data_IF_548779500605
#
_entry.id   IF_548779500605
#
_cell.length_a   1.000
_cell.length_b   1.000
_cell.length_c   1.000
_cell.angle_alpha   90.00
_cell.angle_beta   90.00
_cell.angle_gamma   90.00
#
_symmetry.space_group_name_H-M   'P 1'
#
loop_
_entity.id
_entity.type
_entity.pdbx_description
1 polymer ?
#
# COMPACT_ATOMS: atom_id res chain seq x y z
N UNK A 1 -24.80 -17.54 -45.79
CA UNK A 1 -23.92 -17.86 -44.88
C UNK A 1 -22.22 -17.07 -44.75
N UNK A 2 -21.95 -16.71 -45.75
CA UNK A 2 -20.15 -15.39 -44.97
C UNK A 2 -20.62 -14.20 -44.28
N UNK A 3 -21.70 -13.25 -44.51
CA UNK A 3 -22.52 -12.43 -44.43
C UNK A 3 -22.80 -12.60 -42.38
N UNK A 4 -23.26 -13.90 -41.93
CA UNK A 4 -23.68 -13.94 -40.72
C UNK A 4 -22.08 -14.29 -40.35
N UNK A 5 -21.12 -14.95 -40.88
CA UNK A 5 -19.91 -15.47 -40.11
C UNK A 5 -19.14 -14.14 -40.23
N UNK A 6 -19.37 -12.95 -40.69
CA UNK A 6 -18.47 -11.71 -40.59
C UNK A 6 -19.20 -10.97 -39.34
N UNK A 7 -20.39 -11.32 -39.46
CA UNK A 7 -20.93 -10.38 -37.94
C UNK A 7 -21.36 -11.13 -36.91
N UNK A 8 -21.20 -12.55 -36.33
CA UNK A 8 -20.20 -13.09 -36.01
C UNK A 8 -18.85 -12.96 -35.01
N UNK A 9 -18.41 -12.90 -35.92
CA UNK A 9 -17.06 -12.38 -35.67
C UNK A 9 -16.66 -11.10 -35.70
N UNK A 10 -17.39 -10.03 -35.76
CA UNK A 10 -17.49 -9.07 -35.49
C UNK A 10 -17.82 -8.82 -34.13
N UNK A 11 -18.89 -9.59 -33.61
CA UNK A 11 -19.68 -9.48 -32.28
C UNK A 11 -18.40 -10.02 -31.68
N UNK A 12 -17.95 -11.04 -31.70
CA UNK A 12 -16.61 -11.84 -30.97
C UNK A 12 -15.69 -10.78 -30.82
N UNK A 13 -15.08 -10.29 -31.47
CA UNK A 13 -13.76 -9.04 -31.58
C UNK A 13 -14.45 -7.92 -30.61
N UNK A 14 -15.64 -7.84 -30.86
CA UNK A 14 -16.78 -6.87 -29.43
C UNK A 14 -17.05 -6.57 -28.23
N UNK A 15 -16.94 -8.08 -28.39
CA UNK A 15 -16.72 -8.53 -26.80
C UNK A 15 -15.79 -9.12 -26.47
N UNK A 16 -14.39 -9.21 -26.90
CA UNK A 16 -12.98 -9.03 -26.32
C UNK A 16 -12.87 -8.25 -25.86
N UNK A 17 -13.18 -6.83 -25.98
CA UNK A 17 -12.64 -6.06 -25.61
C UNK A 17 -12.96 -4.88 -24.31
N UNK A 18 -13.81 -5.80 -23.61
CA UNK A 18 -14.24 -5.06 -21.72
C UNK A 18 -14.00 -6.30 -20.82
N UNK A 19 -13.03 -7.11 -21.05
CA UNK A 19 -12.87 -7.99 -19.90
C UNK A 19 -11.39 -7.58 -19.64
N UNK A 20 -11.77 -6.58 -18.57
CA UNK A 20 -10.48 -6.08 -17.46
C UNK A 20 -9.88 -7.25 -16.72
N UNK A 21 -8.11 -7.16 -17.28
CA UNK A 21 -7.54 -8.02 -16.40
C UNK A 21 -7.33 -7.25 -15.42
N UNK A 22 -7.17 -8.58 -14.21
CA UNK A 22 -6.20 -8.46 -12.95
C UNK A 22 -4.89 -8.01 -12.96
N UNK A 23 -4.68 -7.42 -12.53
CA UNK A 23 -2.80 -6.77 -12.00
C UNK A 23 -2.34 -8.24 -12.17
N UNK A 24 -1.36 -8.77 -12.61
CA UNK A 24 -0.88 -10.23 -12.38
C UNK A 24 -0.21 -10.32 -11.55
N UNK A 25 0.72 -9.65 -10.55
CA UNK A 25 0.81 -10.00 -9.49
C UNK A 25 0.30 -8.64 -8.66
N UNK A 26 -0.33 -9.19 -7.16
CA UNK A 26 -0.95 -7.79 -6.74
C UNK A 26 -0.73 -8.33 -4.59
N UNK A 27 -0.61 -7.32 -4.02
CA UNK A 27 -0.66 -7.89 -2.61
C UNK A 27 -0.07 -6.90 -1.36
N UNK A 28 0.37 -6.94 -1.07
CA UNK A 28 1.06 -5.99 0.22
C UNK A 28 2.28 -6.19 0.49
N UNK A 29 2.82 -4.60 0.67
CA UNK A 29 4.25 -4.90 1.02
C UNK A 29 4.52 -4.15 2.49
N UNK A 30 5.29 -4.95 3.17
CA UNK A 30 5.15 -4.34 4.99
C UNK A 30 6.27 -3.39 4.79
N UNK A 31 6.22 -2.46 4.13
CA UNK A 31 7.14 -1.53 4.26
C UNK A 31 7.26 -0.09 4.90
N UNK A 32 6.30 -0.12 5.56
CA UNK A 32 6.46 1.15 6.74
C UNK A 32 7.66 1.08 7.86
N UNK A 33 7.32 2.52 8.35
CA UNK A 33 8.58 2.57 9.22
C UNK A 33 7.80 2.76 10.84
N UNK A 34 8.86 2.00 12.07
CA UNK A 34 7.86 1.54 13.06
C UNK A 34 8.15 0.59 13.86
N UNK A 35 7.20 -0.40 14.34
CA UNK A 35 7.31 -1.35 14.91
C UNK A 35 6.81 -2.69 14.11
N UNK A 36 8.05 -3.47 13.38
CA UNK A 36 7.37 -4.70 13.11
C UNK A 36 5.90 -4.97 12.77
N UNK A 37 5.52 -5.81 12.51
CA UNK A 37 4.07 -6.76 12.54
C UNK A 37 4.80 -8.35 13.33
N UNK A 38 3.96 -8.43 14.19
CA UNK A 38 4.37 -9.82 15.01
C UNK A 38 4.17 -10.98 13.64
N UNK A 39 4.77 -12.18 14.11
CA UNK A 39 4.52 -13.15 13.29
C UNK A 39 3.42 -14.05 12.95
N UNK A 40 2.65 -13.34 13.65
CA UNK A 40 1.30 -14.10 14.27
C UNK A 40 0.20 -13.15 13.04
N UNK A 41 0.47 -11.41 13.07
CA UNK A 41 0.29 -10.89 12.59
C UNK A 41 0.36 -10.87 10.29
N UNK A 42 1.73 -11.01 10.33
CA UNK A 42 2.13 -11.52 9.00
C UNK A 42 1.51 -12.84 8.62
N UNK A 43 0.98 -13.41 9.37
CA UNK A 43 0.54 -15.02 9.16
C UNK A 43 -1.37 -15.26 9.01
N UNK A 44 -1.59 -14.33 9.76
CA UNK A 44 -3.07 -13.48 9.47
C UNK A 44 -3.08 -12.66 8.33
N UNK A 45 -2.20 -11.77 8.14
CA UNK A 45 -2.14 -11.13 7.11
C UNK A 45 -2.43 -11.73 5.30
N UNK A 46 -1.08 -12.88 5.48
CA UNK A 46 -0.99 -13.48 4.01
C UNK A 46 -2.41 -14.28 3.31
N UNK A 47 -3.06 -15.08 4.69
CA UNK A 47 -4.64 -15.38 4.13
C UNK A 47 -5.26 -14.61 4.23
N UNK A 48 -5.47 -13.66 4.72
CA UNK A 48 -6.52 -12.67 4.70
C UNK A 48 -6.57 -12.05 2.85
N UNK A 49 -5.02 -11.66 2.63
CA UNK A 49 -5.29 -11.18 1.20
C UNK A 49 -5.20 -12.37 0.31
N UNK A 50 -4.81 -13.42 0.49
CA UNK A 50 -5.20 -14.66 -0.39
C UNK A 50 -6.88 -15.17 -0.55
N UNK A 51 -7.42 -14.83 0.36
CA UNK A 51 -8.85 -14.80 0.58
C UNK A 51 -9.54 -13.62 -0.35
N UNK A 52 -8.79 -12.48 -0.56
CA UNK A 52 -9.08 -11.64 -1.34
C UNK A 52 -8.70 -11.66 -2.68
N UNK A 53 -8.02 -12.52 -3.53
CA UNK A 53 -7.28 -12.96 -5.24
C UNK A 53 -5.88 -12.15 -4.64
N UNK A 54 -5.35 -11.36 -3.66
CA UNK A 54 -4.08 -11.19 -4.00
C UNK A 54 -3.10 -12.28 -3.88
N UNK A 55 -2.21 -12.25 -4.20
CA UNK A 55 -0.97 -13.45 -4.96
C UNK A 55 0.50 -13.50 -4.47
N UNK A 56 0.89 -11.89 -3.62
CA UNK A 56 1.93 -11.95 -3.12
C UNK A 56 1.84 -11.03 -1.68
N UNK A 57 2.86 -11.03 -1.27
CA UNK A 57 3.35 -10.72 0.38
C UNK A 57 5.17 -10.23 0.16
N UNK A 58 5.19 -9.01 0.30
CA UNK A 58 7.06 -8.81 0.49
C UNK A 58 7.27 -8.48 1.73
N UNK A 59 8.05 -8.89 2.40
CA UNK A 59 8.24 -8.66 3.75
C UNK A 59 10.09 -7.80 3.75
N UNK A 60 9.11 -6.38 4.03
CA UNK A 60 10.18 -5.23 4.05
C UNK A 60 9.85 -4.38 5.01
N UNK A 61 9.90 -4.98 6.29
CA UNK A 61 10.08 -4.26 7.53
C UNK A 61 11.25 -3.37 7.29
N UNK A 62 11.09 -1.64 7.42
CA UNK A 62 11.76 -0.57 7.63
C UNK A 62 12.80 -1.16 9.53
N UNK A 63 12.06 -1.18 10.13
CA UNK A 63 12.93 -1.09 11.35
C UNK A 63 12.98 -2.51 11.90
N UNK A 64 13.27 -3.65 11.01
CA UNK A 64 14.38 -5.29 11.04
C UNK A 64 15.61 -4.72 11.05
N UNK A 65 16.08 -4.68 12.04
CA UNK A 65 17.99 -4.74 11.65
C UNK A 65 18.52 -5.46 10.48
N UNK A 66 18.22 -6.85 10.00
CA UNK A 66 18.36 -7.93 9.31
C UNK A 66 18.17 -7.35 7.59
N UNK A 67 17.04 -6.54 7.59
CA UNK A 67 16.45 -6.14 6.63
C UNK A 67 17.40 -4.84 5.95
N UNK A 68 17.25 -3.99 6.91
CA UNK A 68 18.40 -2.67 6.58
C UNK A 68 19.77 -2.34 6.81
N UNK A 69 20.04 -1.97 8.48
CA UNK A 69 20.93 -1.60 9.07
C UNK A 69 22.21 -2.53 9.31
N UNK A 70 21.78 -3.95 9.38
CA UNK A 70 22.67 -5.19 9.38
C UNK A 70 22.72 -6.18 7.98
N UNK A 71 22.32 -5.49 6.75
CA UNK A 71 21.82 -6.50 6.05
C UNK A 71 23.01 -7.49 5.72
N UNK A 72 24.13 -7.23 6.10
CA UNK A 72 25.37 -8.36 5.76
C UNK A 72 24.67 -9.72 6.49
N UNK A 73 24.27 -9.37 7.70
CA UNK A 73 24.43 -10.63 8.74
C UNK A 73 23.05 -11.51 8.22
N UNK A 74 23.32 -12.72 8.57
CA UNK A 74 22.29 -13.52 8.21
C UNK A 74 21.35 -13.42 9.63
N UNK A 75 19.89 -13.48 8.87
CA UNK A 75 19.01 -13.41 10.47
C UNK A 75 19.23 -14.55 11.28
N UNK A 76 18.80 -14.33 12.92
CA UNK A 76 18.76 -15.05 13.89
C UNK A 76 17.91 -16.36 13.55
N UNK A 77 18.52 -17.72 14.22
CA UNK A 77 17.84 -18.82 14.08
C UNK A 77 16.32 -18.99 14.49
N UNK A 78 15.61 -18.72 15.05
CA UNK A 78 14.53 -18.24 15.47
C UNK A 78 14.01 -17.67 14.34
N UNK A 79 14.31 -16.20 14.09
CA UNK A 79 13.72 -15.64 12.51
C UNK A 79 13.66 -16.30 11.39
N UNK A 80 15.07 -16.73 11.18
CA UNK A 80 14.94 -18.10 10.25
C UNK A 80 13.50 -19.27 10.12
N UNK A 81 13.44 -19.54 11.29
CA UNK A 81 12.45 -20.54 11.22
C UNK A 81 10.97 -19.75 10.79
N UNK A 82 10.53 -19.04 11.40
CA UNK A 82 9.27 -17.81 11.43
C UNK A 82 9.47 -17.26 10.21
N UNK A 83 10.42 -17.27 9.78
CA UNK A 83 10.46 -16.79 7.87
C UNK A 83 9.78 -17.67 7.09
N UNK A 84 10.32 -18.93 7.12
CA UNK A 84 9.75 -20.58 6.71
C UNK A 84 8.71 -20.80 6.92
N UNK A 85 8.13 -20.56 8.13
CA UNK A 85 6.47 -20.64 8.38
C UNK A 85 5.98 -19.79 7.93
N UNK A 86 6.54 -18.53 7.60
CA UNK A 86 5.64 -17.52 6.90
C UNK A 86 5.42 -18.07 5.53
N UNK A 87 6.64 -18.57 4.65
CA UNK A 87 6.61 -18.77 3.33
C UNK A 87 5.45 -20.15 3.43
N UNK A 88 5.69 -20.75 4.19
CA UNK A 88 4.73 -22.15 4.39
C UNK A 88 3.08 -21.78 3.94
N UNK A 89 3.10 -20.80 4.87
CA UNK A 89 1.74 -20.31 4.95
C UNK A 89 1.24 -19.33 4.02
N UNK A 90 2.17 -18.57 3.43
CA UNK A 90 1.73 -17.55 1.96
C UNK A 90 1.13 -18.83 0.88
N UNK A 91 2.28 -20.16 0.92
CA UNK A 91 2.27 -20.62 -0.40
C UNK A 91 0.91 -21.34 0.18
N UNK A 92 -0.01 -21.62 1.34
CA UNK A 92 -1.22 -22.25 1.00
C UNK A 92 -2.24 -21.44 1.32
N UNK A 93 -1.95 -20.31 1.26
CA UNK A 93 -2.76 -19.28 0.92
C UNK A 93 -2.51 -18.75 -0.48
N UNK A 94 -1.88 -19.30 -1.62
CA UNK A 94 -1.98 -18.95 -2.76
C UNK A 94 -0.89 -17.45 -2.75
N UNK A 95 -0.40 -17.45 -2.16
CA UNK A 95 0.61 -15.85 -1.81
C UNK A 95 1.65 -16.73 -1.84
N UNK A 96 2.70 -15.78 -2.66
CA UNK A 96 3.88 -15.96 -2.77
C UNK A 96 4.57 -14.84 -2.00
N UNK A 97 5.59 -14.97 -1.11
CA UNK A 97 6.23 -14.55 -0.26
C UNK A 97 7.49 -13.70 -0.59
N UNK A 98 7.61 -12.80 -1.23
CA UNK A 98 8.60 -12.14 -1.64
C UNK A 98 9.88 -11.09 -0.45
N UNK A 99 10.94 -12.12 -0.33
CA UNK A 99 12.22 -11.23 0.51
C UNK A 99 12.95 -9.48 -0.17
N UNK A 100 12.59 -9.05 0.86
CA UNK A 100 13.12 -7.86 0.04
C UNK A 100 14.37 -7.64 1.42
N UNK A 101 15.47 -6.77 0.71
CA UNK A 101 16.38 -6.46 1.10
C UNK A 101 16.93 -4.87 0.93
N UNK A 102 17.56 -4.17 2.27
CA UNK A 102 17.74 -2.78 1.53
C UNK A 102 19.20 -2.33 2.35
N UNK A 103 19.92 -2.72 1.09
CA UNK A 103 21.36 -2.04 1.10
C UNK A 103 22.18 -0.67 1.36
N UNK A 104 21.41 -0.06 0.91
CA UNK A 104 21.78 1.29 0.36
C UNK A 104 22.10 1.72 1.07
N UNK A 105 21.96 2.16 2.91
CA UNK A 105 22.85 2.83 3.48
C UNK A 105 24.51 2.81 3.93
N UNK A 106 25.15 1.81 3.74
CA UNK A 106 26.15 1.73 3.79
C UNK A 106 27.23 0.29 2.97
N UNK A 107 26.33 0.52 1.55
CA UNK A 107 26.66 -0.46 0.47
C UNK A 107 27.86 -0.18 -0.10
N UNK A 108 29.64 -0.63 -0.25
CA UNK A 108 30.58 -0.36 -1.03
C UNK A 108 30.17 -0.90 -2.25
N UNK A 109 29.88 -0.14 -3.16
CA UNK A 109 29.54 -0.46 -4.61
C UNK A 109 31.07 -0.55 -5.49
N UNK A 110 31.99 0.04 -5.10
CA UNK A 110 33.65 0.41 -5.95
C UNK A 110 35.06 0.53 -5.48
N UNK A 111 34.48 0.64 -4.00
CA UNK A 111 36.00 0.62 -3.07
C UNK A 111 36.28 -1.30 -2.71
N UNK A 112 37.12 -0.95 -1.55
CA UNK A 112 37.72 -2.20 -0.54
C UNK A 112 36.48 -3.24 -0.22
N UNK A 113 35.57 -2.92 -0.49
CA UNK A 113 34.18 -4.04 0.31
C UNK A 113 33.80 -4.04 -0.30
N UNK A 114 33.77 -3.84 -1.47
CA UNK A 114 33.00 -4.20 -2.81
C UNK A 114 32.17 -5.51 -3.11
N UNK A 115 33.39 -6.53 -3.20
CA UNK A 115 33.06 -7.76 -3.42
C UNK A 115 33.10 -8.67 -2.22
N UNK A 116 33.16 -8.02 -0.89
CA UNK A 116 31.96 -8.68 0.49
C UNK A 116 30.95 -8.45 0.63
N UNK A 117 30.72 -7.04 -0.01
CA UNK A 117 28.79 -6.64 0.12
C UNK A 117 28.81 -7.91 -0.96
N UNK A 118 28.91 -7.76 -2.09
CA UNK A 118 28.19 -9.12 -3.35
C UNK A 118 28.20 -10.10 -2.69
N UNK A 119 29.30 -10.82 -1.61
CA UNK A 119 28.79 -12.12 -1.19
C UNK A 119 28.19 -12.24 -0.33
N UNK A 120 27.86 -11.48 0.84
CA UNK A 120 27.29 -11.24 1.86
C UNK A 120 25.60 -11.34 0.80
N UNK A 121 25.37 -10.28 0.32
CA UNK A 121 24.08 -10.53 -0.10
C UNK A 121 24.13 -11.55 -0.92
N UNK A 122 24.75 -12.30 -2.00
CA UNK A 122 24.55 -13.38 -2.22
C UNK A 122 24.27 -14.77 -1.23
N UNK A 123 24.82 -14.69 -0.24
CA UNK A 123 24.87 -15.74 0.86
C UNK A 123 23.48 -15.56 1.20
N UNK A 124 22.96 -14.12 1.92
CA UNK A 124 21.97 -13.78 2.48
C UNK A 124 20.50 -14.45 1.90
N UNK A 125 20.45 -14.49 0.10
CA UNK A 125 19.60 -14.75 -0.71
C UNK A 125 19.89 -16.01 -0.69
N UNK A 126 20.77 -16.94 -0.37
CA UNK A 126 21.07 -18.57 -0.73
C UNK A 126 20.34 -18.66 0.30
N UNK A 127 20.38 -18.65 1.52
CA UNK A 127 19.84 -18.97 2.78
C UNK A 127 18.95 -18.24 2.68
N UNK A 128 18.01 -17.70 2.43
CA UNK A 128 16.24 -17.43 1.92
C UNK A 128 16.07 -18.41 0.80
N UNK A 129 16.83 -18.76 -0.13
CA UNK A 129 16.09 -19.78 -1.20
C UNK A 129 15.84 -20.78 -0.28
N UNK A 130 17.60 -21.20 0.45
CA UNK A 130 17.17 -22.74 1.07
C UNK A 130 16.12 -23.14 1.84
N UNK A 131 14.99 -21.39 2.22
CA UNK A 131 13.92 -21.83 2.85
C UNK A 131 12.59 -21.51 2.14
N UNK A 132 12.84 -22.18 1.32
CA UNK A 132 11.72 -22.54 0.06
C UNK A 132 11.13 -20.19 -0.51
N UNK A 133 11.97 -19.35 -0.48
CA UNK A 133 11.70 -18.07 -1.30
C UNK A 133 11.76 -18.36 -2.40
N UNK A 134 10.97 -17.69 -3.42
CA UNK A 134 11.26 -17.41 -5.34
C UNK A 134 11.30 -16.45 -5.62
N UNK A 135 11.16 -15.31 -4.68
CA UNK A 135 11.08 -14.27 -4.87
C UNK A 135 11.95 -13.34 -4.43
N UNK A 136 12.76 -12.22 -4.88
CA UNK A 136 13.48 -11.34 -4.22
C UNK A 136 13.36 -10.06 -4.68
N UNK A 137 13.82 -9.13 -4.04
CA UNK A 137 13.45 -7.19 -4.08
C UNK A 137 15.01 -7.02 -3.30
N UNK A 138 15.27 -5.43 -3.94
CA UNK A 138 16.23 -4.56 -3.14
C UNK A 138 15.51 -3.56 -3.31
N UNK A 139 15.42 -2.76 -2.21
CA UNK A 139 15.30 -1.35 -1.96
C UNK A 139 16.44 -0.49 -2.20
N UNK A 140 16.27 0.60 -2.19
CA UNK A 140 16.95 1.29 -2.73
C UNK A 140 16.54 3.17 -2.13
N UNK A 141 15.34 3.07 -1.86
CA UNK A 141 14.71 4.02 -1.43
C UNK A 141 15.28 4.66 -0.20
N UNK A 142 14.90 5.89 0.59
CA UNK A 142 14.90 6.65 1.63
C UNK A 142 16.62 6.26 2.07
N UNK A 143 17.84 6.72 1.00
CA UNK A 143 18.87 6.51 1.19
C UNK A 143 19.70 7.90 1.32
N UNK A 144 20.90 8.28 1.49
CA UNK A 144 21.13 9.63 1.55
C UNK A 144 22.27 9.80 0.39
N UNK A 145 22.30 8.59 -0.34
CA UNK A 145 23.13 8.69 -1.72
C UNK A 145 22.58 8.60 -3.00
N UNK A 146 22.35 9.36 -3.66
CA UNK A 146 21.90 8.39 -5.15
C UNK A 146 23.22 8.18 -5.93
N UNK A 147 23.75 7.21 -5.99
CA UNK A 147 24.64 6.35 -7.02
C UNK A 147 23.70 5.65 -7.63
N UNK A 148 23.30 5.70 -8.70
CA UNK A 148 22.86 5.29 -10.30
C UNK A 148 23.72 4.30 -10.57
N UNK A 149 24.92 4.73 -10.95
CA UNK A 149 26.38 3.92 -11.90
C UNK A 149 26.58 2.32 -10.68
N UNK A 150 26.72 2.56 -9.62
CA UNK A 150 26.94 1.66 -8.48
C UNK A 150 25.80 0.78 -7.88
N UNK A 151 24.68 1.16 -8.11
CA UNK A 151 22.92 0.80 -7.94
C UNK A 151 22.87 -0.46 -9.27
N UNK A 152 23.21 0.17 -10.14
CA UNK A 152 23.05 -0.49 -11.71
C UNK A 152 23.78 -1.48 -11.72
N UNK A 153 25.15 -1.18 -11.29
CA UNK A 153 25.90 -2.20 -11.31
C UNK A 153 25.91 -3.27 -10.59
N UNK A 154 25.65 -3.16 -8.76
CA UNK A 154 25.24 -3.93 -8.29
C UNK A 154 24.03 -5.06 -8.69
N UNK A 155 23.13 -4.40 -9.01
CA UNK A 155 21.80 -4.82 -9.52
C UNK A 155 21.97 -6.33 -11.01
N UNK A 156 22.30 -5.76 -11.50
CA UNK A 156 22.56 -6.44 -12.79
C UNK A 156 23.98 -7.87 -11.93
N UNK A 157 24.81 -7.33 -11.19
CA UNK A 157 25.71 -8.32 -10.75
C UNK A 157 24.87 -9.52 -9.95
N UNK A 158 24.07 -9.02 -8.81
CA UNK A 158 22.64 -9.96 -7.97
C UNK A 158 21.67 -10.87 -9.32
N UNK A 159 21.77 -10.05 -10.67
CA UNK A 159 20.79 -10.42 -11.30
C UNK A 159 21.33 -11.80 -11.91
N UNK A 160 22.69 -11.48 -12.26
CA UNK A 160 23.70 -12.39 -13.47
C UNK A 160 23.80 -13.30 -12.67
N UNK A 161 24.11 -13.38 -10.99
CA UNK A 161 25.03 -14.32 -10.77
C UNK A 161 24.41 -15.03 -9.66
N UNK A 162 23.13 -14.46 -9.19
CA UNK A 162 21.79 -15.47 -8.19
C UNK A 162 20.75 -15.56 -9.51
N UNK A 163 19.89 -14.87 -9.68
CA UNK A 163 18.77 -14.64 -10.10
C UNK A 163 18.77 -15.78 -11.31
N UNK A 164 19.54 -15.40 -12.18
CA UNK A 164 19.69 -16.46 -13.45
C UNK A 164 20.38 -17.74 -13.83
N UNK A 165 21.01 -17.91 -12.07
CA UNK A 165 21.58 -19.07 -11.71
C UNK A 165 20.77 -19.96 -11.59
N UNK A 166 19.16 -19.67 -11.06
CA UNK A 166 18.32 -20.60 -10.53
C UNK A 166 17.13 -20.68 -11.28
N UNK A 167 16.37 -21.60 -12.28
CA UNK A 167 15.49 -21.12 -13.11
C UNK A 167 14.06 -21.54 -12.29
N UNK A 168 14.09 -21.44 -11.19
CA UNK A 168 12.58 -21.38 -10.24
C UNK A 168 12.97 -20.12 -10.11
N UNK A 169 13.96 -18.90 -9.72
CA UNK A 169 13.60 -17.61 -9.38
C UNK A 169 12.91 -16.71 -10.42
N UNK A 170 12.03 -15.69 -9.72
CA UNK A 170 11.34 -14.94 -10.44
C UNK A 170 12.00 -13.74 -10.56
N UNK A 171 12.11 -12.80 -11.62
CA UNK A 171 13.04 -11.65 -12.10
C UNK A 171 13.06 -10.55 -10.35
N UNK A 172 13.77 -10.28 -10.62
CA UNK A 172 14.13 -9.54 -9.26
C UNK A 172 13.11 -8.25 -9.30
N UNK A 173 12.62 -7.61 -7.90
CA UNK A 173 12.59 -6.30 -7.64
C UNK A 173 12.94 -5.35 -7.24
N UNK A 174 13.26 -4.08 -7.99
CA UNK A 174 13.88 -3.17 -7.53
C UNK A 174 12.89 -1.93 -7.27
N UNK A 175 13.34 -1.49 -6.08
CA UNK A 175 12.59 0.80 -5.76
C UNK A 175 14.02 0.88 -5.87
N UNK A 176 14.36 2.05 -6.80
CA UNK A 176 15.53 2.55 -7.29
C UNK A 176 15.25 3.98 -6.23
N UNK A 177 16.67 4.67 -5.93
CA UNK A 177 16.47 5.94 -4.74
C UNK A 177 15.76 6.90 -5.51
N UNK A 178 15.43 7.40 -6.58
CA UNK A 178 14.28 8.10 -7.43
C UNK A 178 13.40 7.14 -7.37
N UNK A 179 12.21 6.83 -6.59
CA UNK A 179 10.96 6.10 -6.78
C UNK A 179 9.62 6.77 -6.99
N UNK A 180 9.67 7.93 -6.86
CA UNK A 180 8.76 8.97 -7.74
C UNK A 180 8.85 9.91 -8.59
N UNK A 181 7.37 10.22 -9.13
CA UNK A 181 7.94 11.03 -10.68
C UNK A 181 8.59 12.35 -10.56
N UNK A 182 7.92 13.12 -9.40
CA UNK A 182 8.55 14.09 -9.27
C UNK A 182 10.21 14.53 -8.65
N UNK A 183 10.85 13.39 -8.56
CA UNK A 183 11.72 13.07 -8.26
C UNK A 183 13.12 12.59 -9.21
N UNK A 184 11.58 11.91 -9.94
CA UNK A 184 12.61 10.94 -11.58
C UNK A 184 12.86 11.95 -12.57
N UNK A 185 11.96 13.73 -12.57
CA UNK A 185 12.16 14.25 -13.17
C UNK A 185 12.90 15.39 -13.16
N UNK A 186 13.24 16.15 -13.56
CA UNK A 186 13.75 17.82 -13.93
C UNK A 186 13.45 18.65 -15.10
N UNK A 187 12.51 19.30 -15.24
CA UNK A 187 11.93 20.07 -16.36
C UNK A 187 11.45 19.22 -17.11
N UNK A 188 10.96 18.33 -16.79
CA UNK A 188 10.11 17.72 -17.77
C UNK A 188 11.26 16.26 -18.23
N UNK A 189 12.02 16.30 -18.04
CA UNK A 189 13.22 15.40 -18.71
C UNK A 189 13.67 14.12 -17.78
N UNK A 190 14.05 12.81 -17.46
CA UNK A 190 14.20 12.23 -16.88
C UNK A 190 15.61 12.97 -16.14
N UNK A 191 15.89 12.69 -14.68
CA UNK A 191 17.11 13.07 -14.10
C UNK A 191 18.65 12.46 -14.73
N UNK A 192 19.57 12.93 -14.40
CA UNK A 192 20.50 11.72 -14.70
C UNK A 192 20.34 10.56 -14.28
N UNK A 193 20.35 10.39 -12.62
CA UNK A 193 20.04 9.02 -12.08
C UNK A 193 18.82 8.19 -12.60
N UNK A 194 17.54 8.16 -12.92
CA UNK A 194 16.37 7.81 -13.96
C UNK A 194 17.46 7.22 -15.05
N UNK A 195 17.93 8.26 -15.84
CA UNK A 195 18.17 8.11 -17.14
C UNK A 195 19.58 6.79 -17.23
N UNK A 196 20.12 6.65 -16.01
CA UNK A 196 21.15 6.02 -15.65
C UNK A 196 20.43 4.42 -15.42
N UNK A 197 19.80 4.96 -14.53
CA UNK A 197 19.23 3.49 -14.20
C UNK A 197 18.64 3.04 -15.18
N UNK A 198 17.44 3.65 -15.96
CA UNK A 198 16.65 2.94 -16.94
C UNK A 198 17.56 2.09 -18.08
N UNK A 199 18.83 3.21 -18.54
CA UNK A 199 19.40 2.43 -19.14
C UNK A 199 20.47 1.32 -19.23
N UNK A 200 20.77 1.29 -18.04
CA UNK A 200 21.73 0.38 -17.35
C UNK A 200 21.49 -0.94 -16.64
N UNK A 201 20.71 -0.85 -16.33
CA UNK A 201 19.84 -2.23 -15.52
C UNK A 201 19.33 -3.26 -16.35
N UNK A 202 19.52 -4.72 -16.54
CA UNK A 202 18.77 -5.54 -16.99
C UNK A 202 17.32 -5.46 -17.62
N UNK A 203 16.86 -5.60 -18.34
CA UNK A 203 15.48 -5.85 -18.66
C UNK A 203 14.64 -6.65 -18.54
N UNK A 204 15.33 -7.76 -17.32
CA UNK A 204 14.39 -8.85 -16.26
C UNK A 204 14.01 -8.30 -14.95
N UNK A 205 14.46 -7.00 -14.86
CA UNK A 205 14.03 -6.50 -13.56
C UNK A 205 12.78 -5.42 -13.60
N UNK A 206 12.35 -6.20 -12.74
CA UNK A 206 10.78 -5.45 -12.73
C UNK A 206 11.42 -3.76 -11.69
N UNK A 207 10.81 -2.65 -11.91
CA UNK A 207 10.70 -1.65 -11.36
C UNK A 207 9.52 -0.83 -10.62
N UNK A 208 9.75 -0.80 -9.19
CA UNK A 208 8.60 -0.18 -8.45
C UNK A 208 8.63 1.19 -8.28
N UNK A 209 7.49 1.99 -7.97
CA UNK A 209 7.34 3.38 -8.15
C UNK A 209 6.20 3.91 -7.24
N UNK A 210 5.93 4.73 -6.76
CA UNK A 210 4.40 5.01 -5.92
C UNK A 210 3.83 6.17 -6.30
N UNK A 211 3.49 6.95 -7.63
CA UNK A 211 3.05 7.51 -8.60
C UNK A 211 3.53 8.93 -8.49
N UNK A 212 2.69 10.22 -8.30
CA UNK A 212 3.54 11.30 -8.58
C UNK A 212 4.80 11.81 -7.86
N UNK A 213 4.04 11.86 -6.59
CA UNK A 213 5.03 11.96 -4.83
C UNK A 213 5.25 10.34 -4.21
N UNK A 214 5.49 10.23 -3.14
CA UNK A 214 5.80 9.57 -2.31
C UNK A 214 4.84 9.13 -1.69
N UNK A 215 3.69 9.60 -1.17
CA UNK A 215 2.34 9.29 -0.84
C UNK A 215 1.19 10.29 -1.60
N UNK A 216 1.19 10.17 -2.86
CA UNK A 216 0.21 10.95 -3.83
C UNK A 216 -1.63 10.90 -3.51
N UNK A 217 -2.23 11.77 -3.60
CA UNK A 217 -3.50 11.53 -3.18
C UNK A 217 -4.14 10.35 -4.61
N UNK A 218 -3.41 10.18 -5.79
CA UNK A 218 -3.84 9.24 -6.70
C UNK A 218 -3.06 8.85 -7.73
N UNK A 219 -3.20 8.02 -8.28
CA UNK A 219 -2.33 7.70 -10.11
C UNK A 219 -3.30 8.33 -10.97
N UNK A 220 -2.35 8.91 -11.54
CA UNK A 220 -3.30 9.40 -13.23
C UNK A 220 -2.58 8.92 -14.45
N UNK A 221 -3.70 8.47 -15.35
CA UNK A 221 -3.19 7.84 -16.56
C UNK A 221 -2.05 8.71 -17.11
N UNK A 222 -1.73 9.74 -17.09
CA UNK A 222 -0.36 10.33 -17.23
C UNK A 222 0.75 10.44 -16.39
N UNK A 223 0.65 9.99 -15.29
CA UNK A 223 1.31 9.33 -14.27
C UNK A 223 2.33 8.16 -14.96
N UNK A 224 1.28 6.98 -15.08
CA UNK A 224 1.42 5.86 -15.61
C UNK A 224 2.13 5.73 -16.87
N UNK A 225 1.61 6.92 -17.91
CA UNK A 225 2.19 6.91 -19.72
C UNK A 225 3.84 7.37 -18.82
N UNK A 226 3.81 8.46 -17.74
CA UNK A 226 5.09 9.03 -18.18
C UNK A 226 6.73 8.58 -17.59
N UNK A 227 6.27 7.40 -16.55
CA UNK A 227 6.78 5.99 -15.80
C UNK A 227 7.29 5.29 -16.88
N UNK A 228 6.12 4.76 -17.51
CA UNK A 228 6.73 3.47 -18.67
C UNK A 228 7.42 4.50 -19.82
N UNK A 229 7.47 5.76 -19.83
CA UNK A 229 8.14 6.25 -20.80
C UNK A 229 9.79 6.16 -20.23
N UNK A 230 9.91 6.31 -18.89
CA UNK A 230 11.24 6.10 -18.54
C UNK A 230 11.92 4.74 -18.19
N UNK A 231 11.06 3.62 -18.12
CA UNK A 231 11.09 2.48 -17.65
C UNK A 231 11.29 1.93 -18.94
N UNK A 232 10.89 2.25 -20.03
CA UNK A 232 10.52 1.78 -21.37
C UNK A 232 10.59 -0.07 -21.50
N UNK A 233 11.70 -0.57 -21.49
CA UNK A 233 12.33 -1.60 -21.73
C UNK A 233 12.56 -2.77 -20.13
N UNK A 234 11.71 -1.89 -19.32
CA UNK A 234 11.53 -3.04 -17.98
C UNK A 234 9.85 -3.24 -17.79
N UNK A 235 9.66 -4.05 -17.15
CA UNK A 235 8.31 -4.41 -16.30
C UNK A 235 8.15 -3.13 -15.02
N UNK A 236 7.30 -3.29 -14.83
CA UNK A 236 6.65 -1.90 -13.59
C UNK A 236 5.58 -2.11 -12.93
N UNK A 237 6.03 -1.57 -11.83
CA UNK A 237 4.96 -2.37 -10.60
C UNK A 237 4.67 -0.73 -10.04
N UNK A 238 3.46 -0.62 -9.29
CA UNK A 238 2.89 0.60 -8.16
C UNK A 238 3.40 -0.03 -6.54
N UNK A 239 3.81 0.49 -5.96
CA UNK A 239 4.17 0.57 -4.52
C UNK A 239 3.29 1.57 -4.19
N UNK A 240 1.89 1.41 -3.51
CA UNK A 240 0.82 2.82 -3.22
C UNK A 240 1.12 2.57 -2.03
N UNK A 241 1.75 3.63 -1.30
CA UNK A 241 1.77 4.45 0.14
C UNK A 241 0.25 5.10 0.67
N UNK A 242 -0.63 4.15 0.81
CA UNK A 242 -1.69 4.03 1.42
C UNK A 242 -2.92 2.79 1.99
N UNK A 243 -2.40 2.51 3.11
CA UNK A 243 -2.76 3.58 4.23
C UNK A 243 -1.64 3.63 5.02
N UNK A 244 -0.75 3.94 4.59
CA UNK A 244 0.59 3.70 5.73
C UNK A 244 0.74 5.29 6.08
N UNK A 245 1.04 5.22 7.18
CA UNK A 245 0.76 6.36 8.26
C UNK A 245 1.82 6.80 8.98
N UNK A 246 2.99 6.22 9.28
CA UNK A 246 4.35 6.29 9.89
C UNK A 246 5.08 7.62 9.92
N UNK A 247 4.26 8.64 8.63
CA UNK A 247 4.98 10.04 8.88
C UNK A 247 3.90 10.60 10.08
N UNK A 248 2.82 10.04 10.14
CA UNK A 248 1.40 10.63 10.86
C UNK A 248 0.71 9.80 11.94
N UNK A 249 1.41 9.37 12.67
CA UNK A 249 1.10 8.24 13.78
C UNK A 249 0.06 8.31 14.38
N UNK A 250 -0.05 9.32 14.74
CA UNK A 250 -1.72 9.71 15.38
C UNK A 250 -2.96 9.90 14.57
N UNK A 251 -2.76 9.60 13.24
CA UNK A 251 -3.76 9.32 12.33
C UNK A 251 -4.33 8.17 11.86
N UNK A 252 -5.48 8.16 11.78
CA UNK A 252 -5.75 6.53 11.04
C UNK A 252 -5.87 7.26 9.63
N UNK A 253 -5.65 5.52 8.44
CA UNK A 253 -6.15 5.81 7.48
C UNK A 253 -7.20 4.85 7.09
N UNK A 254 -8.35 5.13 7.18
CA UNK A 254 -9.54 4.03 6.81
C UNK A 254 -10.32 4.27 5.79
N UNK A 255 -9.77 4.93 5.03
CA UNK A 255 -10.90 5.56 3.87
C UNK A 255 -10.39 4.01 2.64
N UNK A 256 -11.04 4.21 1.29
CA UNK A 256 -10.53 3.65 -0.22
C UNK A 256 -9.57 3.82 -0.20
N UNK A 257 -8.61 2.76 -0.71
CA UNK A 257 -7.90 3.29 -1.97
C UNK A 257 -8.07 4.19 -3.32
N UNK A 258 -8.19 5.10 -3.67
CA UNK A 258 -8.93 6.28 -4.30
C UNK A 258 -8.38 6.87 -5.67
N UNK A 259 -8.98 7.77 -6.66
CA UNK A 259 -8.20 8.97 -7.28
C UNK A 259 -7.38 7.41 -8.25
N UNK A 260 -7.67 6.51 -8.65
CA UNK A 260 -6.67 5.16 -9.38
C UNK A 260 -7.08 5.43 -10.58
N UNK A 261 -5.78 5.06 -11.35
CA UNK A 261 -5.90 5.09 -13.07
C UNK A 261 -6.68 3.72 -13.14
N UNK A 262 -7.66 3.55 -14.16
CA UNK A 262 -8.52 2.76 -14.72
C UNK A 262 -7.41 1.65 -15.67
N UNK A 263 -6.48 2.12 -16.22
CA UNK A 263 -5.18 1.53 -16.64
C UNK A 263 -4.20 1.54 -16.37
N UNK A 264 -3.58 1.13 -15.38
CA UNK A 264 -2.80 1.17 -14.38
C UNK A 264 -1.33 1.08 -15.48
N UNK A 265 -1.29 0.06 -16.51
CA UNK A 265 -0.63 -0.69 -17.24
C UNK A 265 0.68 -1.56 -16.24
N UNK A 266 0.81 -2.00 -15.24
CA UNK A 266 1.51 -2.61 -14.25
C UNK A 266 1.40 -3.76 -13.90
N UNK A 267 2.61 -4.41 -14.21
CA UNK A 267 2.89 -6.24 -13.71
C UNK A 267 2.38 -6.38 -12.22
N UNK A 268 2.98 -5.25 -11.83
CA UNK A 268 3.02 -5.60 -9.98
C UNK A 268 1.79 -4.33 -9.48
N UNK A 269 0.91 -4.21 -8.23
CA UNK A 269 0.12 -3.67 -7.50
C UNK A 269 0.66 -3.92 -6.14
N UNK A 270 0.83 -2.90 -5.26
CA UNK A 270 1.93 -3.26 -3.79
C UNK A 270 1.08 -2.12 -3.16
N UNK A 271 0.16 -2.50 -1.84
CA UNK A 271 0.00 -1.50 -0.37
C UNK A 271 0.74 -2.00 0.03
N UNK A 272 1.13 -0.59 0.89
CA UNK A 272 1.91 -0.11 1.74
C UNK A 272 0.64 0.32 3.09
N UNK A 273 0.99 -0.62 3.97
CA UNK A 273 -0.17 -0.72 5.42
C UNK A 273 0.51 0.31 6.47
N UNK A 274 -0.51 0.51 6.93
CA UNK A 274 0.10 0.51 8.82
C UNK A 274 0.85 -0.23 9.58
N UNK A 275 1.31 0.21 10.40
CA UNK A 275 1.99 -0.43 11.83
C UNK A 275 0.61 -1.37 12.34
N UNK A 276 -0.31 -1.01 12.43
CA UNK A 276 -2.25 -1.04 12.92
C UNK A 276 -2.49 -2.07 11.66
N UNK A 277 -2.34 -3.63 12.02
CA UNK A 277 -2.77 -4.86 10.92
C UNK A 277 -4.09 -4.48 10.84
N UNK A 278 -4.37 -4.98 11.33
CA UNK A 278 -6.77 -5.27 11.80
C UNK A 278 -6.72 -4.19 10.97
N UNK A 279 -6.63 -3.02 11.18
CA UNK A 279 -7.51 -1.56 10.83
C UNK A 279 -6.58 -1.59 9.32
N UNK A 280 -5.41 -1.73 8.64
CA UNK A 280 -5.20 -1.41 7.55
C UNK A 280 -5.64 -2.46 6.66
N UNK A 281 -6.73 -3.47 7.35
CA UNK A 281 -7.78 -4.70 6.16
C UNK A 281 -8.36 -4.02 5.77
N UNK A 282 -8.86 -2.92 5.93
CA UNK A 282 -10.00 -2.14 4.90
C UNK A 282 -9.37 -1.25 3.78
N UNK A 283 -8.06 -0.81 3.95
CA UNK A 283 -7.76 -0.17 2.53
C UNK A 283 -7.56 -1.17 1.71
N UNK A 284 -6.39 -2.21 2.36
CA UNK A 284 -6.31 -3.51 1.72
C UNK A 284 -6.94 -4.13 0.57
N UNK A 285 -8.48 -3.99 1.11
CA UNK A 285 -9.36 -5.53 0.75
C UNK A 285 -9.71 -4.00 -0.71
N UNK A 286 -9.96 -3.17 -0.62
CA UNK A 286 -10.50 -2.49 -1.51
C UNK A 286 -9.39 -2.43 -2.72
N UNK A 287 -8.27 -2.14 -2.48
CA UNK A 287 -6.66 -2.36 -3.23
C UNK A 287 -7.04 -3.80 -3.68
N UNK A 288 -7.48 -4.57 -3.22
CA UNK A 288 -7.57 -5.89 -3.99
C UNK A 288 -8.78 -6.18 -5.43
N UNK A 289 -9.87 -5.50 -4.23
CA UNK A 289 -11.01 -5.52 -6.09
C UNK A 289 -10.53 -4.26 -6.88
N UNK A 290 -9.25 -3.43 -6.05
CA UNK A 290 -9.27 -2.17 -7.67
C UNK A 290 -8.05 -3.15 -8.62
N UNK A 291 -7.03 -4.13 -8.11
CA UNK A 291 -6.26 -4.72 -8.52
C UNK A 291 -6.77 -5.58 -9.15
N UNK A 292 -7.84 -6.45 -9.20
CA UNK A 292 -8.74 -7.55 -9.66
C UNK A 292 -9.01 -6.72 -10.69
N UNK A 293 -9.67 -5.35 -10.82
CA UNK A 293 -10.81 -5.38 -11.92
C UNK A 293 -10.60 -3.55 -12.02
N UNK A 294 -9.20 -2.58 -12.40
CA UNK A 294 -8.96 -1.68 -12.46
C UNK A 294 -9.56 -0.77 -13.25
N UNK A 295 -10.52 -1.38 -13.97
CA UNK A 295 -11.55 -0.93 -15.07
C UNK A 295 -13.25 -0.25 -14.58
N UNK A 296 -13.24 -1.39 -14.05
CA UNK A 296 -14.70 -1.21 -13.65
C UNK A 296 -14.54 -0.53 -11.73
N UNK A 297 -13.39 -0.29 -11.01
CA UNK A 297 -13.45 -0.47 -9.67
C UNK A 297 -14.51 0.87 -9.77
N UNK A 298 -15.11 0.79 -8.03
CA UNK A 298 -16.04 1.78 -6.97
C UNK A 298 -14.99 1.99 -5.89
N UNK A 299 -14.89 2.71 -5.86
CA UNK A 299 -13.96 3.15 -4.84
C UNK A 299 -15.02 2.74 -3.13
N UNK A 300 -16.03 3.55 -3.38
CA UNK A 300 -17.17 3.67 -2.85
C UNK A 300 -18.00 2.24 -2.32
N UNK A 301 -18.33 1.67 -3.46
CA UNK A 301 -18.81 0.57 -3.11
C UNK A 301 -18.02 -0.36 -2.68
N UNK A 302 -16.48 -0.81 -2.74
CA UNK A 302 -15.80 -1.44 -2.49
C UNK A 302 -15.23 -1.50 -0.85
N UNK A 303 -15.42 0.05 -0.80
CA UNK A 303 -15.14 0.73 0.70
C UNK A 303 -16.46 -0.22 1.61
N UNK A 304 -17.69 -0.01 1.56
CA UNK A 304 -18.78 -0.43 1.66
C UNK A 304 -18.70 -1.76 2.13
N UNK A 305 -18.17 -2.63 1.11
CA UNK A 305 -18.16 -3.59 1.12
C UNK A 305 -17.23 -4.30 2.14
N UNK A 306 -15.81 -3.90 1.82
CA UNK A 306 -14.84 -4.36 2.87
C UNK A 306 -14.88 -3.65 4.20
N UNK A 307 -16.00 -2.62 5.06
CA UNK A 307 -15.99 -2.75 6.07
C UNK A 307 -17.45 -3.77 6.50
N UNK A 308 -18.65 -4.13 5.77
CA UNK A 308 -19.27 -5.27 5.89
C UNK A 308 -18.75 -6.54 6.53
N UNK A 309 -17.58 -6.71 5.23
CA UNK A 309 -17.25 -8.34 5.57
C UNK A 309 -16.10 -8.87 6.50
N UNK A 310 -15.70 -7.19 7.02
CA UNK A 310 -14.86 -7.86 8.20
C UNK A 310 -15.36 -7.50 9.76
N UNK A 311 -16.67 -6.18 9.97
CA UNK A 311 -16.83 -5.78 11.02
C UNK A 311 -18.83 -6.20 11.08
N UNK A 312 -19.01 -7.22 10.27
CA UNK A 312 -20.37 -7.44 9.87
C UNK A 312 -21.90 -6.47 10.52
N UNK A 313 -21.92 -6.96 12.38
CA UNK A 313 -23.02 -6.43 12.53
C UNK A 313 -23.02 -4.59 13.11
N UNK A 314 -21.63 -4.42 13.32
CA UNK A 314 -20.74 -3.74 13.42
C UNK A 314 -20.76 -2.54 12.65
N UNK A 315 -20.61 -2.83 11.13
CA UNK A 315 -20.42 -2.58 9.97
C UNK A 315 -20.57 -1.19 9.99
N UNK A 316 -22.04 -0.06 10.36
CA UNK A 316 -22.32 0.68 10.28
C UNK A 316 -21.65 1.69 11.38
N UNK A 317 -21.60 0.94 12.67
CA UNK A 317 -20.81 1.95 13.60
C UNK A 317 -19.15 2.15 13.03
N UNK A 318 -18.77 1.18 12.30
CA UNK A 318 -17.16 1.16 11.95
C UNK A 318 -17.12 2.41 10.87
N UNK A 319 -18.32 1.99 9.81
CA UNK A 319 -18.55 3.01 8.80
C UNK A 319 -18.35 4.94 9.42
N UNK A 320 -19.16 4.94 10.31
CA UNK A 320 -19.25 6.15 10.82
C UNK A 320 -17.93 6.55 11.94
N UNK A 321 -17.30 5.71 12.20
CA UNK A 321 -15.36 5.92 12.41
C UNK A 321 -14.44 6.19 11.36
N UNK A 322 -14.75 5.25 10.41
CA UNK A 322 -13.66 5.33 9.35
C UNK A 322 -13.45 6.28 8.53
N UNK A 323 -15.02 6.99 8.28
CA UNK A 323 -15.61 7.81 7.76
C UNK A 323 -14.90 9.17 8.21
N UNK A 324 -14.85 9.44 9.59
CA UNK A 324 -13.75 10.16 10.28
C UNK A 324 -12.29 10.42 9.98
N UNK A 325 -11.99 9.15 9.59
CA UNK A 325 -10.26 8.43 9.56
C UNK A 325 -9.75 8.22 8.20
N UNK A 326 -10.34 8.91 6.93
CA UNK A 326 -10.54 8.36 5.56
C UNK A 326 -9.32 8.72 5.16
N UNK A 327 -8.70 9.87 5.60
CA UNK A 327 -7.41 10.25 4.91
C UNK A 327 -6.35 11.08 5.55
N UNK A 328 -5.35 10.96 5.47
CA UNK A 328 -4.04 11.84 6.45
C UNK A 328 -3.72 13.03 5.90
N UNK A 329 -4.25 13.75 5.33
CA UNK A 329 -4.62 14.97 4.83
C UNK A 329 -4.48 16.27 6.13
N UNK A 330 -3.74 17.56 6.19
CA UNK A 330 -3.60 18.21 7.20
C UNK A 330 -5.06 18.55 7.86
N UNK A 331 -5.60 18.81 7.32
CA UNK A 331 -6.93 19.33 8.06
C UNK A 331 -7.36 18.16 9.58
N UNK A 332 -6.97 17.16 9.37
CA UNK A 332 -7.22 15.51 10.10
C UNK A 332 -6.99 16.75 11.80
N UNK A 333 -6.99 18.00 11.84
CA UNK A 333 -6.48 18.17 13.23
C UNK A 333 -7.40 18.28 14.62
N UNK A 334 -8.48 17.62 14.08
CA UNK A 334 -9.92 17.45 15.35
C UNK A 334 -10.21 15.97 15.02
N UNK A 335 -10.50 15.23 15.70
CA UNK A 335 -10.97 13.90 15.84
C UNK A 335 -12.46 14.21 15.71
N UNK A 336 -13.35 13.83 14.75
CA UNK A 336 -14.56 13.87 14.50
C UNK A 336 -15.30 15.22 14.35
N UNK A 337 -14.85 16.58 14.15
CA UNK A 337 -15.35 17.70 14.12
C UNK A 337 -16.14 17.97 12.86
N UNK A 338 -14.71 18.33 12.22
CA UNK A 338 -15.55 18.91 10.68
C UNK A 338 -14.98 17.98 9.78
N UNK A 339 -14.44 17.09 9.95
CA UNK A 339 -13.76 15.84 8.46
C UNK A 339 -14.50 15.00 7.89
N UNK A 340 -15.43 14.71 8.37
CA UNK A 340 -16.34 13.82 7.33
C UNK A 340 -17.02 15.04 6.33
N UNK A 341 -16.92 14.44 5.19
CA UNK A 341 -17.73 15.50 4.02
C UNK A 341 -19.07 15.81 4.47
N UNK A 342 -19.92 14.92 4.75
CA UNK A 342 -21.07 15.04 5.71
C UNK A 342 -21.52 16.63 6.30
N UNK A 343 -20.39 16.22 7.56
CA UNK A 343 -20.37 17.32 8.72
C UNK A 343 -20.04 18.59 8.14
N UNK A 344 -19.16 18.57 7.36
CA UNK A 344 -17.94 19.73 6.87
C UNK A 344 -19.57 20.55 6.06
N UNK A 345 -19.85 19.83 5.11
CA UNK A 345 -21.11 20.47 4.58
C UNK A 345 -21.88 20.95 4.99
N UNK A 346 -22.67 20.34 6.67
CA UNK A 346 -23.29 21.10 7.47
C UNK A 346 -23.25 22.53 8.39
N UNK A 347 -21.75 22.12 8.89
CA UNK A 347 -20.85 23.31 8.97
C UNK A 347 -21.10 24.42 7.84
N UNK A 348 -20.81 24.52 6.89
CA UNK A 348 -20.89 25.65 5.78
C UNK A 348 -22.31 26.21 5.24
N UNK A 349 -23.16 24.96 6.03
CA UNK A 349 -24.64 25.28 5.71
C UNK A 349 -24.54 26.25 6.83
N UNK A 350 -24.59 26.02 8.13
CA UNK A 350 -24.73 26.67 9.48
C UNK A 350 -24.39 28.06 9.19
N UNK A 351 -22.49 28.16 8.52
CA UNK A 351 -22.47 29.90 8.64
C UNK A 351 -23.20 30.62 7.77
N UNK A 352 -23.49 29.79 6.55
CA UNK A 352 -24.33 30.87 5.64
C UNK A 352 -26.13 30.64 6.24
N UNK A 353 -26.74 29.90 7.40
CA UNK A 353 -27.85 30.13 7.07
C UNK A 353 -28.98 31.07 7.91
N UNK A 354 -30.05 31.69 7.50
CA UNK A 354 -30.78 32.82 8.34
C UNK A 354 -31.27 31.97 9.65
N UNK A 355 -31.84 32.59 10.50
CA UNK A 355 -32.36 32.11 12.07
C UNK A 355 -33.07 30.56 11.84
N UNK A 356 -34.13 30.98 10.53
CA UNK A 356 -34.99 29.91 10.59
C UNK A 356 -34.40 28.07 10.29
N UNK A 357 -32.89 28.22 9.09
CA UNK A 357 -32.41 27.57 8.59
C UNK A 357 -31.41 27.00 9.77
N UNK A 358 -30.88 28.24 10.69
CA UNK A 358 -29.67 27.86 11.43
C UNK A 358 -30.58 26.50 12.70
N UNK A 359 -31.75 27.07 13.12
CA UNK A 359 -32.49 25.87 14.00
C UNK A 359 -31.98 24.22 13.44
N UNK A 360 -32.66 24.51 12.05
CA UNK A 360 -33.02 23.11 11.66
C UNK A 360 -31.19 22.25 11.37
N UNK A 361 -30.28 23.05 10.79
CA UNK A 361 -29.20 22.70 10.61
C UNK A 361 -28.22 21.96 11.28
N UNK A 362 -28.47 23.07 12.97
CA UNK A 362 -28.38 22.51 13.80
C UNK A 362 -28.78 21.45 15.03
N UNK A 363 -29.54 21.04 14.47
CA UNK A 363 -30.33 19.97 15.38
C UNK A 363 -30.10 19.10 14.48
N UNK A 364 -29.84 18.72 13.13
CA UNK A 364 -29.14 17.38 12.29
C UNK A 364 -27.86 17.15 12.71
N UNK A 365 -26.99 18.69 12.82
CA UNK A 365 -25.68 18.58 13.63
C UNK A 365 -25.74 18.07 15.05
N UNK A 366 -26.74 17.95 15.78
CA UNK A 366 -26.82 17.58 17.17
C UNK A 366 -27.27 16.03 16.85
N UNK A 367 -28.34 15.48 16.24
CA UNK A 367 -28.33 14.40 15.54
C UNK A 367 -27.38 13.44 15.38
N UNK A 368 -26.50 13.97 14.21
CA UNK A 368 -25.27 13.01 13.91
C UNK A 368 -24.30 13.23 14.95
N UNK A 369 -24.18 14.03 15.69
CA UNK A 369 -23.14 14.15 16.92
C UNK A 369 -23.61 13.36 17.62
N UNK A 370 -24.62 12.52 17.91
CA UNK A 370 -25.23 12.00 19.51
C UNK A 370 -25.39 10.58 18.41
N UNK A 371 -25.58 10.28 17.32
CA UNK A 371 -25.37 9.26 16.57
C UNK A 371 -23.64 8.80 16.62
N UNK A 372 -22.81 9.69 16.10
CA UNK A 372 -21.57 9.16 16.35
C UNK A 372 -21.03 8.71 17.83
N UNK A 373 -21.50 9.63 18.76
CA UNK A 373 -21.05 9.44 20.30
C UNK A 373 -21.71 7.62 20.45
N UNK A 374 -22.41 7.48 20.04
CA UNK A 374 -23.59 6.21 20.46
C UNK A 374 -22.56 5.20 19.64
N UNK A 375 -22.23 5.63 18.43
CA UNK A 375 -21.46 4.30 17.40
C UNK A 375 -20.07 4.02 18.17
N UNK A 376 -19.69 5.21 18.57
CA UNK A 376 -18.12 4.62 18.89
C UNK A 376 -18.45 3.89 20.35
N UNK A 377 -19.03 4.60 21.10
CA UNK A 377 -19.24 3.46 22.73
C UNK A 377 -19.68 2.20 22.11
N UNK A 378 -20.71 2.28 21.50
CA UNK A 378 -20.66 0.49 20.91
C UNK A 378 -19.40 -0.31 20.65
N UNK A 379 -19.04 0.50 19.66
CA UNK A 379 -17.18 0.05 19.24
C UNK A 379 -16.34 -0.29 19.95
N UNK A 380 -16.60 0.29 21.29
CA UNK A 380 -15.45 0.45 22.72
C UNK A 380 -16.08 -1.19 22.94
N UNK A 381 -16.95 -1.51 22.93
CA UNK A 381 -17.68 -2.79 23.84
C UNK A 381 -17.92 -3.75 22.90
N UNK A 382 -18.10 -3.54 21.25
CA UNK A 382 -18.62 -4.87 20.38
C UNK A 382 -17.50 -5.28 19.51
N UNK A 383 -15.81 -4.57 19.62
CA UNK A 383 -14.95 -4.59 18.84
C UNK A 383 -14.13 -6.20 19.02
N UNK A 384 -13.57 -7.18 18.43
CA UNK A 384 -12.57 -7.98 18.65
C UNK A 384 -11.39 -6.90 19.53
N UNK A 385 -10.89 -7.89 20.36
CA UNK A 385 -10.34 -7.50 20.97
C UNK A 385 -8.56 -7.10 20.26
N UNK A 386 -8.20 -7.29 19.45
CA UNK A 386 -7.05 -7.21 18.26
C UNK A 386 -7.57 -5.58 17.80
N UNK A 387 -8.75 -5.90 17.33
CA UNK A 387 -8.97 -4.59 16.25
C UNK A 387 -9.08 -3.60 17.72
N UNK A 388 -9.79 -3.90 18.42
CA UNK A 388 -9.76 -2.50 19.41
C UNK A 388 -8.42 -1.44 19.95
N UNK A 389 -7.34 -3.31 20.38
CA UNK A 389 -6.23 -2.65 20.70
C UNK A 389 -5.38 -1.78 19.87
N UNK A 390 -5.53 -1.40 18.62
CA UNK A 390 -5.25 -0.54 17.14
C UNK A 390 -5.70 0.62 17.48
N UNK A 391 -7.11 0.60 17.96
CA UNK A 391 -7.84 2.26 18.08
C UNK A 391 -8.57 2.65 18.94
N UNK A 392 -7.84 2.26 20.53
CA UNK A 392 -9.16 2.57 21.50
C UNK A 392 -8.89 4.15 22.08
N UNK A 393 -7.70 4.54 21.76
CA UNK A 393 -7.07 5.79 21.99
C UNK A 393 -7.56 7.39 21.06
N UNK A 394 -8.15 6.57 19.84
CA UNK A 394 -8.75 7.57 18.85
C UNK A 394 -10.76 7.18 18.95
N UNK A 395 -11.06 5.76 19.19
CA UNK A 395 -12.39 6.18 19.91
C UNK A 395 -12.81 7.13 21.09
N UNK A 396 -11.86 6.35 22.30
CA UNK A 396 -12.16 7.55 23.58
C UNK A 396 -11.57 9.54 22.91
N UNK A 397 -11.26 9.77 22.41
CA UNK A 397 -10.71 11.01 22.01
C UNK A 397 -11.96 11.73 21.07
N UNK A 398 -12.30 10.57 19.80
CA UNK A 398 -13.50 10.60 18.75
C UNK A 398 -14.81 11.24 20.10
N UNK A 399 -14.96 10.31 21.32
CA UNK A 399 -16.33 10.38 21.99
C UNK A 399 -15.88 11.63 22.95
N UNK A 400 -14.67 12.09 22.97
CA UNK A 400 -14.67 13.31 24.38
C UNK A 400 -14.77 14.77 23.53
N UNK A 401 -14.18 14.84 21.84
CA UNK A 401 -14.57 15.67 20.76
C UNK A 401 -16.12 15.80 20.54
N UNK A 402 -16.84 14.89 20.15
CA UNK A 402 -18.35 14.99 19.98
C UNK A 402 -19.24 15.36 20.99
N UNK A 403 -18.54 14.85 22.53
CA UNK A 403 -19.29 15.15 23.55
C UNK A 403 -19.23 16.98 23.73
N UNK A 404 -17.64 17.71 23.56
CA UNK A 404 -17.82 18.85 23.76
C UNK A 404 -18.15 19.50 22.09
N UNK A 405 -18.55 19.24 21.45
CA UNK A 405 -19.11 19.84 19.94
C UNK A 405 -20.98 19.46 20.50
N UNK A 406 -20.96 18.94 21.25
CA UNK A 406 -22.70 18.51 21.69
C UNK A 406 -23.08 19.79 22.55
N UNK A 407 -22.04 19.67 23.23
CA UNK A 407 -22.55 20.98 24.32
C UNK A 407 -22.81 22.03 23.78
N UNK A 408 -21.20 22.76 22.75
CA UNK A 408 -21.52 23.71 21.93
C UNK A 408 -22.65 23.94 21.16
N UNK A 409 -23.32 22.98 20.64
CA UNK A 409 -24.47 22.66 19.60
C UNK A 409 -25.80 22.94 20.52
N UNK A 410 -25.90 22.37 21.45
CA UNK A 410 -26.57 22.86 22.38
C UNK A 410 -27.09 24.45 23.17
N UNK A 411 -26.17 25.00 22.90
CA UNK A 411 -25.91 26.66 23.47
C UNK A 411 -26.84 27.67 22.35
N UNK A 412 -26.27 27.21 20.73
CA UNK A 412 -27.23 27.53 19.98
C UNK A 412 -28.40 27.62 19.45
#
# INVERSE_FOLDING_TARGET
MKVLLFFLMAVLCYMSETMASPIPVRGVVEGFYGTPWTWEQRQDMVKFIGNLGMNAYIYAPKDDPYHREKWREPYPFSQRIELERLNEEAEKAGVQLIFAISPGLDIDFFGANKDNDRRAMINKMELMYSKGIRQFALFFDDIPEKNASGQAAFINYINNTFIRDHEDIKPLIVVPTEYFLSEMEKYGRPTRYTSIMSSTTSHSVVFLYTGAGCCPDGLSQDDVKKFKSYYRNNDTGIWWNYPVNDYIKDKLALGPIDNMSKNPQAEMFFVNPMERAELSKIAIATGADYAMDPLHYDETKSWFNALHEQYGKNDMDMMLFAEANQRLENDWAGIGRENTPGRKRLYEQLAKANKKEKKNVTKLLIEDTEARIEAYERLQKNLPEKVLKECADELKKGIEGYKADLKELKKK
#
